data_IF_053881587412
#
_entry.id   IF_053881587412
#
_cell.length_a   1.000
_cell.length_b   1.000
_cell.length_c   1.000
_cell.angle_alpha   90.00
_cell.angle_beta   90.00
_cell.angle_gamma   90.00
#
_symmetry.space_group_name_H-M   'P 1'
#
loop_
_entity.id
_entity.type
_entity.pdbx_description
1 polymer ?
#
# COMPACT_ATOMS: atom_id res chain seq x y z
N UNK A 1 -44.69 -37.53 -71.33
CA UNK A 1 -44.62 -39.04 -70.28
C UNK A 1 -44.04 -38.51 -69.32
N UNK A 2 -44.48 -38.84 -67.98
CA UNK A 2 -44.39 -38.42 -66.56
C UNK A 2 -43.17 -39.13 -65.86
N UNK A 3 -42.39 -38.33 -65.37
CA UNK A 3 -41.97 -39.09 -63.80
C UNK A 3 -41.56 -37.95 -63.04
N UNK A 4 -42.29 -37.89 -61.57
CA UNK A 4 -41.55 -36.95 -60.15
C UNK A 4 -40.73 -37.96 -59.90
N UNK A 5 -39.35 -36.98 -58.91
CA UNK A 5 -38.54 -37.49 -58.36
C UNK A 5 -39.15 -36.29 -57.16
N UNK A 6 -39.38 -37.19 -56.13
CA UNK A 6 -40.00 -37.44 -54.83
C UNK A 6 -38.74 -36.53 -53.95
N UNK A 7 -39.05 -35.53 -53.05
CA UNK A 7 -38.42 -34.79 -52.33
C UNK A 7 -38.30 -36.17 -50.99
N UNK A 8 -37.01 -36.08 -50.52
CA UNK A 8 -37.32 -36.87 -49.37
C UNK A 8 -36.27 -35.54 -48.35
N UNK A 9 -37.45 -35.46 -47.19
CA UNK A 9 -36.71 -34.36 -46.10
C UNK A 9 -36.19 -35.10 -44.88
N UNK A 10 -35.11 -34.89 -44.98
CA UNK A 10 -34.38 -35.84 -43.42
C UNK A 10 -34.41 -34.23 -42.52
N UNK A 11 -35.41 -35.27 -41.18
CA UNK A 11 -35.48 -34.57 -39.63
C UNK A 11 -34.08 -35.11 -39.15
N UNK A 12 -33.42 -34.22 -38.87
CA UNK A 12 -32.23 -34.40 -38.04
C UNK A 12 -32.60 -34.02 -36.44
N UNK A 13 -32.68 -35.10 -35.82
CA UNK A 13 -33.01 -35.06 -34.33
C UNK A 13 -32.07 -34.82 -33.80
N UNK A 14 -31.74 -33.40 -33.25
CA UNK A 14 -30.38 -33.15 -32.33
C UNK A 14 -30.79 -33.14 -30.98
N UNK A 15 -30.64 -34.56 -30.34
CA UNK A 15 -30.61 -34.66 -28.90
C UNK A 15 -29.71 -33.30 -27.91
N UNK A 16 -30.10 -33.22 -27.07
CA UNK A 16 -29.34 -31.82 -26.46
C UNK A 16 -28.34 -32.70 -25.52
N UNK A 17 -27.25 -33.15 -26.12
CA UNK A 17 -25.83 -33.63 -25.17
C UNK A 17 -25.77 -32.74 -24.12
N UNK A 18 -26.16 -33.04 -22.71
CA UNK A 18 -25.47 -31.86 -21.59
C UNK A 18 -24.13 -32.33 -21.68
N UNK A 19 -23.18 -31.59 -22.28
CA UNK A 19 -21.81 -31.59 -22.03
C UNK A 19 -22.00 -31.57 -20.64
N UNK A 20 -21.91 -32.54 -19.50
CA UNK A 20 -21.62 -32.50 -17.79
C UNK A 20 -19.98 -32.14 -18.35
N UNK A 21 -19.66 -30.81 -18.30
CA UNK A 21 -18.67 -30.25 -18.08
C UNK A 21 -17.30 -30.92 -16.73
N UNK A 22 -16.43 -31.58 -17.39
CA UNK A 22 -15.04 -32.15 -16.48
C UNK A 22 -15.45 -30.94 -15.13
N UNK A 23 -15.48 -31.18 -13.62
CA UNK A 23 -15.34 -30.15 -12.68
C UNK A 23 -13.97 -29.56 -12.73
N UNK A 24 -13.55 -28.13 -13.20
CA UNK A 24 -12.49 -27.19 -13.18
C UNK A 24 -11.49 -27.85 -12.02
N UNK A 25 -9.78 -27.96 -12.39
CA UNK A 25 -8.79 -27.94 -11.60
C UNK A 25 -8.68 -27.52 -10.50
N UNK A 26 -9.81 -26.10 -10.38
CA UNK A 26 -10.06 -25.36 -9.32
C UNK A 26 -10.65 -26.03 -8.64
N UNK A 27 -12.16 -26.34 -8.82
CA UNK A 27 -12.92 -26.94 -8.16
C UNK A 27 -11.97 -28.03 -7.34
N UNK A 28 -11.74 -29.24 -8.10
CA UNK A 28 -11.16 -30.40 -7.62
C UNK A 28 -10.36 -29.82 -6.80
N UNK A 29 -9.00 -29.19 -6.63
CA UNK A 29 -8.23 -28.62 -6.32
C UNK A 29 -8.71 -28.45 -4.68
N UNK A 30 -9.46 -26.91 -4.88
CA UNK A 30 -10.12 -26.39 -3.96
C UNK A 30 -11.29 -27.62 -2.91
N UNK A 31 -11.52 -28.86 -2.97
CA UNK A 31 -12.85 -29.43 -2.67
C UNK A 31 -11.65 -29.98 -1.40
N UNK A 32 -10.29 -30.11 -1.48
CA UNK A 32 -9.51 -30.73 -0.31
C UNK A 32 -9.26 -30.03 0.82
N UNK A 33 -9.66 -28.75 0.32
CA UNK A 33 -8.66 -27.68 0.97
C UNK A 33 -9.36 -27.03 2.55
N UNK A 34 -8.92 -27.24 3.64
CA UNK A 34 -9.53 -26.83 5.16
C UNK A 34 -8.80 -25.81 5.40
N UNK A 35 -7.59 -25.40 5.29
CA UNK A 35 -7.09 -23.85 5.58
C UNK A 35 -6.32 -23.26 4.56
N UNK A 36 -6.38 -22.47 3.80
CA UNK A 36 -7.62 -21.18 3.90
C UNK A 36 -9.05 -22.23 3.90
N UNK A 37 -10.05 -21.35 3.75
CA UNK A 37 -10.88 -21.87 2.99
C UNK A 37 -11.13 -22.29 2.26
N UNK A 38 -12.36 -23.27 1.69
CA UNK A 38 -12.43 -23.65 0.24
C UNK A 38 -13.15 -22.07 -0.93
N UNK A 39 -13.68 -21.78 0.03
CA UNK A 39 -14.20 -20.60 -1.04
C UNK A 39 -13.43 -19.20 -0.95
N UNK A 40 -12.38 -19.47 0.11
CA UNK A 40 -11.03 -18.45 -0.14
C UNK A 40 -10.23 -18.85 -1.11
N UNK A 41 -10.05 -19.95 -1.68
CA UNK A 41 -9.42 -20.81 -2.26
C UNK A 41 -10.29 -20.67 -3.75
N UNK A 42 -10.89 -20.99 -3.78
CA UNK A 42 -11.90 -21.23 -5.48
C UNK A 42 -12.11 -19.75 -5.88
N UNK A 43 -12.43 -18.46 -4.76
CA UNK A 43 -12.22 -17.17 -5.03
C UNK A 43 -11.14 -16.51 -5.51
N UNK A 44 -10.08 -16.80 -4.82
CA UNK A 44 -8.83 -16.25 -5.23
C UNK A 44 -8.17 -16.52 -6.33
N UNK A 45 -8.30 -18.17 -6.81
CA UNK A 45 -7.95 -18.97 -8.14
C UNK A 45 -8.82 -18.46 -9.29
N UNK A 46 -10.32 -18.62 -8.92
CA UNK A 46 -10.82 -17.65 -10.08
C UNK A 46 -10.45 -16.70 -10.93
N UNK A 47 -9.50 -15.28 -9.76
CA UNK A 47 -9.25 -14.28 -10.19
C UNK A 47 -8.27 -14.24 -11.21
N UNK A 48 -7.13 -15.55 -10.74
CA UNK A 48 -5.85 -15.36 -11.79
C UNK A 48 -5.79 -16.61 -12.99
N UNK A 49 -5.39 -15.90 -14.04
CA UNK A 49 -5.59 -16.43 -15.19
C UNK A 49 -4.93 -18.12 -15.86
N UNK A 50 -4.07 -17.53 -15.14
CA UNK A 50 -3.12 -19.03 -15.33
C UNK A 50 -3.44 -20.00 -14.13
N UNK A 51 -4.04 -19.96 -13.43
CA UNK A 51 -5.04 -21.04 -12.36
C UNK A 51 -5.84 -21.28 -13.22
N UNK A 52 -6.84 -20.46 -13.74
CA UNK A 52 -7.99 -20.66 -14.27
C UNK A 52 -7.71 -21.58 -15.65
N UNK A 53 -6.88 -20.82 -16.27
CA UNK A 53 -5.81 -22.24 -17.61
C UNK A 53 -5.68 -23.78 -17.40
N UNK A 54 -5.37 -23.97 -16.24
CA UNK A 54 -4.63 -24.96 -15.59
C UNK A 54 -6.11 -26.33 -15.51
N UNK A 55 -5.30 -27.47 -16.33
CA UNK A 55 -6.19 -28.33 -16.56
C UNK A 55 -5.82 -29.95 -14.97
N UNK A 56 -5.14 -29.44 -14.24
CA UNK A 56 -4.57 -30.10 -13.33
C UNK A 56 -4.53 -29.23 -11.97
N UNK A 57 -4.33 -30.09 -11.14
CA UNK A 57 -4.19 -29.70 -9.86
C UNK A 57 -2.31 -28.75 -9.85
N UNK A 58 -1.63 -30.47 -10.52
CA UNK A 58 0.13 -29.30 -10.32
C UNK A 58 0.09 -28.21 -11.07
N UNK A 59 -0.93 -27.54 -11.68
CA UNK A 59 -1.34 -26.38 -13.06
C UNK A 59 -1.91 -25.22 -11.81
N UNK A 60 -2.82 -25.27 -11.14
CA UNK A 60 -3.24 -24.73 -10.34
C UNK A 60 -2.15 -23.93 -8.81
N UNK A 61 -1.46 -25.33 -8.33
CA UNK A 61 -0.62 -25.40 -7.00
C UNK A 61 0.44 -24.21 -7.63
N UNK A 62 0.78 -24.48 -9.25
CA UNK A 62 2.00 -23.42 -9.87
C UNK A 62 1.42 -22.06 -9.87
N UNK A 63 0.36 -21.79 -10.44
CA UNK A 63 -0.42 -20.53 -10.45
C UNK A 63 -0.52 -19.92 -9.00
N UNK A 64 -0.79 -20.91 -7.64
CA UNK A 64 -0.53 -20.12 -6.55
C UNK A 64 0.92 -19.79 -5.96
N UNK A 65 1.65 -20.83 -6.65
CA UNK A 65 3.06 -20.38 -6.07
C UNK A 65 3.80 -18.97 -6.80
N UNK A 66 3.51 -19.12 -8.03
CA UNK A 66 3.75 -17.69 -8.60
C UNK A 66 3.72 -16.61 -8.53
N UNK A 67 1.89 -16.99 -7.79
CA UNK A 67 1.50 -15.29 -7.54
C UNK A 67 1.66 -15.19 -5.82
N UNK A 68 2.11 -16.50 -5.00
CA UNK A 68 2.66 -15.66 -3.66
C UNK A 68 3.79 -15.20 -3.90
N UNK A 69 4.85 -16.01 -4.90
CA UNK A 69 6.32 -15.28 -4.93
C UNK A 69 5.96 -13.57 -5.57
N UNK A 70 4.80 -13.54 -6.47
CA UNK A 70 5.07 -11.94 -6.86
C UNK A 70 4.34 -11.26 -5.79
N UNK A 71 3.53 -11.82 -5.50
CA UNK A 71 3.19 -10.42 -4.06
C UNK A 71 3.83 -10.73 -3.24
N UNK A 72 4.73 -11.80 -2.39
CA UNK A 72 6.20 -11.23 -1.93
C UNK A 72 7.00 -10.57 -2.33
N UNK A 73 7.37 -10.94 -3.45
CA UNK A 73 8.48 -9.55 -4.26
C UNK A 73 7.76 -8.32 -3.91
N UNK A 74 6.48 -8.02 -4.22
CA UNK A 74 5.80 -6.49 -4.50
C UNK A 74 6.05 -6.40 -2.38
N UNK A 75 5.94 -6.96 -1.91
CA UNK A 75 5.91 -6.55 -0.35
C UNK A 75 7.45 -6.09 -0.05
N UNK A 76 8.09 -7.03 -0.51
CA UNK A 76 9.55 -6.69 -0.52
C UNK A 76 9.80 -5.76 -0.77
N UNK A 77 9.25 -5.02 -2.14
CA UNK A 77 9.89 -3.60 -2.57
C UNK A 77 8.71 -2.53 -1.27
N UNK A 78 8.14 -2.16 -1.35
CA UNK A 78 7.17 -1.92 -0.29
C UNK A 78 8.03 -1.60 1.15
N UNK A 79 8.28 -2.71 1.43
CA UNK A 79 9.07 -2.58 3.08
C UNK A 79 10.54 -1.84 2.76
N UNK A 80 11.31 -2.06 1.31
CA UNK A 80 12.71 -1.21 0.99
C UNK A 80 12.04 0.12 1.16
N UNK A 81 11.17 0.71 0.54
CA UNK A 81 10.78 2.13 0.07
C UNK A 81 10.41 2.55 1.45
N UNK A 82 9.91 1.84 2.12
CA UNK A 82 9.49 2.08 4.17
C UNK A 82 10.76 2.37 4.62
N UNK A 83 11.26 1.70 4.55
CA UNK A 83 12.90 2.00 5.37
C UNK A 83 13.86 3.23 5.00
N UNK A 84 13.86 3.27 3.81
CA UNK A 84 14.39 4.26 3.02
C UNK A 84 13.39 5.45 3.23
N UNK A 85 12.37 5.65 2.98
CA UNK A 85 11.59 7.28 3.71
C UNK A 85 12.05 6.79 5.17
N UNK A 86 11.77 6.08 5.78
CA UNK A 86 11.66 6.35 7.43
C UNK A 86 13.34 6.94 7.85
N UNK A 87 14.07 6.42 6.62
CA UNK A 87 15.88 6.91 7.02
C UNK A 87 15.63 8.34 7.28
N UNK A 88 15.13 8.94 5.74
CA UNK A 88 15.10 10.46 5.48
C UNK A 88 14.29 10.73 6.70
N UNK A 89 12.77 10.58 7.25
CA UNK A 89 12.08 10.82 8.16
C UNK A 89 12.96 11.03 9.53
N UNK A 90 13.90 10.27 10.00
CA UNK A 90 14.74 10.08 11.05
C UNK A 90 15.76 11.65 10.97
N UNK A 91 16.33 11.78 9.97
CA UNK A 91 17.25 12.72 9.34
C UNK A 91 16.33 14.53 9.43
N UNK A 92 15.32 14.02 9.09
CA UNK A 92 13.91 15.35 9.48
C UNK A 92 13.95 15.87 10.94
N UNK A 93 13.48 14.32 11.84
CA UNK A 93 13.66 15.10 13.00
C UNK A 93 14.99 15.15 14.11
N UNK A 94 16.01 14.41 13.71
CA UNK A 94 17.58 14.76 14.00
C UNK A 94 17.44 16.23 13.89
N UNK A 95 17.07 16.83 12.83
CA UNK A 95 17.51 18.22 12.07
C UNK A 95 16.44 19.38 13.22
N UNK A 96 15.07 18.79 13.50
CA UNK A 96 13.95 19.72 14.67
C UNK A 96 14.58 19.30 15.67
N UNK A 97 15.08 17.90 16.34
CA UNK A 97 15.77 17.92 17.40
C UNK A 97 16.92 19.04 17.65
N UNK A 98 18.10 19.38 17.01
CA UNK A 98 19.36 20.45 16.74
C UNK A 98 18.73 21.83 16.87
N UNK A 99 17.67 21.78 16.05
CA UNK A 99 17.26 23.23 15.76
C UNK A 99 16.12 23.58 17.17
N UNK A 100 15.56 22.87 18.00
CA UNK A 100 15.00 23.27 19.10
C UNK A 100 15.77 23.35 20.19
N UNK A 101 16.80 22.24 20.35
CA UNK A 101 17.96 22.28 21.65
C UNK A 101 18.85 23.81 21.15
N UNK A 102 19.02 24.67 20.06
CA UNK A 102 19.76 25.35 19.59
C UNK A 102 19.13 26.54 20.33
N UNK A 103 17.94 26.79 20.01
CA UNK A 103 16.52 27.52 20.79
C UNK A 103 16.31 27.87 22.21
N UNK A 104 16.92 26.15 22.92
CA UNK A 104 17.06 26.39 24.20
C UNK A 104 18.05 26.89 24.79
N UNK A 105 19.52 27.16 23.84
CA UNK A 105 20.49 27.12 24.54
C UNK A 105 20.08 28.53 24.57
N UNK A 106 19.53 29.36 23.03
CA UNK A 106 19.87 31.15 23.14
C UNK A 106 18.83 31.40 23.99
N UNK A 107 17.87 30.69 24.93
CA UNK A 107 16.77 30.92 25.68
C UNK A 107 17.42 31.33 27.04
N UNK A 108 18.40 30.15 27.31
CA UNK A 108 18.90 30.03 29.18
C UNK A 108 20.20 31.18 28.63
N UNK A 109 20.65 31.64 27.58
CA UNK A 109 21.46 33.03 27.56
C UNK A 109 21.21 34.55 27.00
N UNK A 110 19.21 34.15 27.26
CA UNK A 110 18.79 35.62 27.17
C UNK A 110 18.93 35.99 26.19
N UNK A 111 19.24 35.42 24.98
CA UNK A 111 19.40 35.93 23.48
C UNK A 111 18.32 35.60 22.95
N UNK A 112 17.36 36.60 22.16
CA UNK A 112 15.87 36.25 21.11
C UNK A 112 16.27 37.09 20.39
N UNK A 113 17.27 36.66 19.36
CA UNK A 113 17.23 37.65 18.10
C UNK A 113 16.68 36.88 16.87
N UNK A 114 16.86 37.46 16.01
CA UNK A 114 16.17 37.09 14.60
C UNK A 114 16.77 35.42 14.13
N UNK A 115 18.67 34.99 14.62
CA UNK A 115 19.05 33.81 14.31
C UNK A 115 18.36 32.79 15.41
N UNK A 116 17.76 33.21 16.42
CA UNK A 116 17.03 32.20 17.50
C UNK A 116 15.48 31.95 17.04
N UNK A 117 15.01 33.21 16.15
CA UNK A 117 13.45 32.75 15.45
C UNK A 117 14.21 31.97 14.23
N UNK A 118 15.01 31.96 13.67
CA UNK A 118 15.40 31.20 12.37
C UNK A 118 15.72 29.54 12.62
N UNK A 119 16.18 29.26 13.91
CA UNK A 119 16.05 28.32 14.56
C UNK A 119 14.93 27.64 14.31
N UNK A 120 14.04 28.21 15.06
CA UNK A 120 12.35 27.95 15.48
C UNK A 120 12.01 27.64 14.14
N UNK A 121 11.84 28.74 13.65
CA UNK A 121 11.44 28.07 12.06
C UNK A 121 11.69 27.19 10.93
N UNK A 122 13.24 26.54 11.18
CA UNK A 122 13.89 25.57 10.48
C UNK A 122 12.97 24.22 11.25
N UNK A 123 13.03 23.96 12.67
CA UNK A 123 12.00 23.07 13.26
C UNK A 123 10.43 22.78 12.80
N UNK A 124 9.81 23.72 12.25
CA UNK A 124 8.67 23.49 12.21
C UNK A 124 7.88 22.57 10.90
N UNK A 125 9.11 22.56 10.00
CA UNK A 125 8.85 21.91 8.28
C UNK A 125 8.99 20.62 8.53
N UNK A 126 9.55 20.25 9.68
CA UNK A 126 10.58 18.56 9.74
C UNK A 126 9.28 17.37 10.28
N UNK A 127 8.37 17.54 11.03
CA UNK A 127 7.37 16.89 10.78
C UNK A 127 6.55 16.92 9.17
N UNK A 128 5.97 18.00 8.92
CA UNK A 128 5.40 17.42 8.16
C UNK A 128 6.08 17.26 6.52
N UNK A 129 7.40 17.59 6.39
CA UNK A 129 8.18 16.93 5.32
C UNK A 129 8.17 15.24 5.83
N UNK A 130 8.15 14.86 6.95
CA UNK A 130 7.99 13.60 6.75
C UNK A 130 6.74 13.22 6.32
N UNK A 131 5.89 13.71 7.37
CA UNK A 131 4.42 13.45 7.04
C UNK A 131 4.17 13.17 5.25
N UNK A 132 4.37 14.33 4.80
CA UNK A 132 4.16 14.48 3.23
C UNK A 132 5.20 13.35 2.13
N UNK A 133 6.56 13.26 2.94
CA UNK A 133 7.57 12.24 2.25
C UNK A 133 6.75 10.48 2.22
N UNK A 134 6.10 10.09 3.80
CA UNK A 134 5.48 8.78 3.88
C UNK A 134 3.84 8.78 2.80
N UNK A 135 3.18 9.52 2.84
CA UNK A 135 2.05 9.64 1.85
C UNK A 135 2.42 9.62 0.52
N UNK A 136 3.52 10.80 -0.02
CA UNK A 136 3.03 10.84 -1.07
C UNK A 136 4.51 10.53 -1.82
N UNK A 137 5.05 9.67 -1.02
CA UNK A 137 6.54 8.62 -1.22
C UNK A 137 6.26 7.36 -1.94
N UNK A 138 7.33 6.59 -2.67
CA UNK A 138 7.46 5.03 -3.24
C UNK A 138 6.58 4.10 -2.48
N UNK A 139 6.85 4.03 -0.89
CA UNK A 139 5.52 3.08 -0.65
C UNK A 139 4.13 3.77 -0.01
N UNK A 140 4.18 4.83 -0.07
CA UNK A 140 2.80 5.66 0.57
C UNK A 140 2.18 4.61 1.79
N UNK A 141 2.87 4.77 2.29
CA UNK A 141 2.62 3.92 4.06
C UNK A 141 3.06 5.24 5.05
N UNK A 142 2.21 5.55 5.87
CA UNK A 142 2.56 6.40 6.85
C UNK A 142 2.22 5.69 8.40
N UNK A 143 3.23 5.10 8.91
CA UNK A 143 2.98 4.23 10.46
C UNK A 143 2.69 5.51 11.28
N UNK A 144 2.79 6.49 11.45
CA UNK A 144 2.78 7.91 12.30
C UNK A 144 2.26 8.82 12.05
N UNK A 145 1.48 8.30 10.93
CA UNK A 145 0.87 10.20 10.54
C UNK A 145 0.46 11.14 11.79
N UNK A 146 0.02 9.94 13.16
CA UNK A 146 -0.62 10.89 14.35
C UNK A 146 0.48 11.75 14.99
N UNK A 147 1.60 11.12 14.90
CA UNK A 147 3.30 11.45 15.75
C UNK A 147 3.30 12.72 14.93
N UNK A 148 3.66 12.57 13.46
CA UNK A 148 4.17 14.02 12.63
C UNK A 148 2.98 14.88 12.87
N UNK A 149 1.60 14.72 13.23
CA UNK A 149 0.32 16.13 13.53
C UNK A 149 0.62 15.99 14.68
N UNK A 150 1.15 15.35 15.63
CA UNK A 150 1.67 15.79 17.15
C UNK A 150 2.47 16.60 17.57
N UNK A 151 3.74 16.63 16.57
CA UNK A 151 4.99 17.26 16.39
C UNK A 151 4.73 18.75 15.53
N UNK A 152 4.26 18.46 14.57
CA UNK A 152 3.82 19.58 13.78
C UNK A 152 2.90 20.70 14.65
N UNK A 153 2.00 19.98 15.27
CA UNK A 153 1.45 20.94 16.42
C UNK A 153 2.01 22.41 17.28
N UNK A 154 3.10 21.03 18.04
CA UNK A 154 3.61 21.48 18.92
C UNK A 154 4.96 22.23 18.69
N UNK A 155 5.87 21.70 17.51
CA UNK A 155 6.88 23.07 16.86
C UNK A 155 6.52 24.01 16.57
N UNK A 156 4.87 24.48 15.69
CA UNK A 156 4.45 25.62 15.38
C UNK A 156 4.00 26.56 16.70
N UNK A 157 3.14 25.76 18.21
CA UNK A 157 3.62 26.64 19.40
C UNK A 157 4.58 27.20 19.68
N UNK A 158 5.86 26.04 19.48
CA UNK A 158 7.02 26.74 20.00
C UNK A 158 7.50 28.00 19.11
N UNK A 159 7.66 28.06 18.19
CA UNK A 159 8.10 28.62 16.90
C UNK A 159 7.10 30.14 17.20
N UNK A 160 5.75 29.89 17.61
CA UNK A 160 5.04 31.52 17.77
C UNK A 160 5.08 31.75 19.00
N UNK A 161 5.46 31.26 20.04
CA UNK A 161 6.12 31.48 21.30
C UNK A 161 7.58 32.34 21.17
N UNK A 162 8.29 31.70 20.47
CA UNK A 162 9.21 32.14 20.74
C UNK A 162 9.28 33.81 19.70
N UNK A 163 8.18 33.53 18.76
CA UNK A 163 8.23 34.77 18.26
C UNK A 163 7.56 35.92 18.95
N UNK A 164 6.70 35.99 19.69
CA UNK A 164 6.03 36.36 20.46
C UNK A 164 7.05 37.17 21.75
N UNK A 165 8.20 36.59 22.36
CA UNK A 165 9.06 36.50 23.15
C UNK A 165 10.00 37.60 22.46
N UNK A 166 10.76 37.58 21.28
CA UNK A 166 11.14 37.78 19.89
C UNK A 166 10.94 39.82 19.92
N UNK A 167 9.42 39.97 19.74
CA UNK A 167 8.92 41.08 19.42
C UNK A 167 8.02 41.65 21.04
N UNK A 168 9.15 41.55 21.95
CA UNK A 168 8.74 41.88 23.49
C UNK A 168 7.20 41.68 23.80
N UNK A 169 6.24 41.43 23.07
CA UNK A 169 4.40 41.37 23.31
C UNK A 169 4.62 40.64 24.40
N UNK A 170 5.14 39.31 24.85
CA UNK A 170 4.90 38.91 26.22
C UNK A 170 6.73 38.83 26.59
N UNK A 171 6.67 38.96 27.96
CA UNK A 171 8.24 39.45 28.10
C UNK A 171 8.22 40.43 29.63
#
# INVERSE_FOLDING_TARGET
MKQPVVLLLLTIAIAPVLAMGSPSAINMTCALITTPTRDFCAGFLSGDPAAVAATDARGVATAVVNTTANKAASTMRVITDLVDELSTCRMYYTTMAQSLSSVLVDFRAKRIDNATLEKAHQAMNQPKNCDTLLLEGKAQKNPFSKENGENDSLVRLAAAITSLLASKRIG
#
